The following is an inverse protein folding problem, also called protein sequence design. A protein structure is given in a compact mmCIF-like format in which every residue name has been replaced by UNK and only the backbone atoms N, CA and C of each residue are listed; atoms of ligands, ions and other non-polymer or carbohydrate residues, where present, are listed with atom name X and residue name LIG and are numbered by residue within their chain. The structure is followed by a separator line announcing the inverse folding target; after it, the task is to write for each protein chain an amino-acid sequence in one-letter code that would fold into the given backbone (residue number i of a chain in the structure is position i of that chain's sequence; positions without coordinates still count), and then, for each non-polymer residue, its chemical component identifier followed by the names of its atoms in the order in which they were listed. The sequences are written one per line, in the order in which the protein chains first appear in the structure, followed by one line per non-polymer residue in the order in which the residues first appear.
data_IF_391749724864
#
_entry.id   IF_391749724864
#
_cell.length_a   1.000
_cell.length_b   1.000
_cell.length_c   1.000
_cell.angle_alpha   90.00
_cell.angle_beta   90.00
_cell.angle_gamma   90.00
#
_symmetry.space_group_name_H-M   'P 1'
#
loop_
_entity.id
_entity.type
_entity.pdbx_description
1 polymer ?
#
# COMPACT_ATOMS: atom_id res chain seq x y z
N UNK A 1 42.94 70.99 0.61
CA UNK A 1 43.62 70.18 0.78
C UNK A 1 42.81 69.16 0.07
N UNK A 2 43.07 68.55 -1.17
CA UNK A 2 43.09 67.60 -1.72
C UNK A 2 44.05 66.62 -1.64
N UNK A 3 43.46 65.10 -0.99
CA UNK A 3 44.31 64.35 -0.47
C UNK A 3 44.49 62.98 -1.89
N UNK A 4 45.27 63.40 -2.61
CA UNK A 4 45.82 62.01 -3.78
C UNK A 4 46.23 60.72 -3.21
N UNK A 5 45.17 59.43 -3.62
CA UNK A 5 45.57 58.65 -3.04
C UNK A 5 46.45 57.83 -3.88
N UNK A 6 47.98 57.24 -3.35
CA UNK A 6 48.83 56.72 -4.36
C UNK A 6 48.13 55.65 -5.67
N UNK A 7 48.28 55.59 -6.56
CA UNK A 7 47.53 54.61 -7.42
C UNK A 7 47.56 52.76 -7.44
N UNK A 8 48.36 52.77 -6.28
CA UNK A 8 49.20 51.07 -5.55
C UNK A 8 48.33 50.72 -4.73
N UNK A 9 47.49 51.99 -4.06
CA UNK A 9 46.45 51.58 -3.06
C UNK A 9 44.94 51.92 -3.51
N UNK A 10 44.58 52.18 -4.71
CA UNK A 10 43.55 51.92 -5.53
C UNK A 10 43.65 50.44 -6.07
N UNK A 11 44.49 49.99 -6.18
CA UNK A 11 44.74 48.54 -6.98
C UNK A 11 44.62 47.46 -5.95
N UNK A 12 45.15 47.92 -4.47
CA UNK A 12 45.07 47.12 -3.47
C UNK A 12 43.30 47.00 -3.06
N UNK A 13 42.87 48.19 -3.11
CA UNK A 13 41.27 48.43 -2.32
C UNK A 13 40.35 47.77 -3.76
N UNK A 14 40.95 47.97 -5.01
CA UNK A 14 39.52 47.35 -6.29
C UNK A 14 39.87 45.71 -5.83
N UNK A 15 40.82 45.31 -5.87
CA UNK A 15 41.92 43.51 -5.34
C UNK A 15 40.65 43.09 -4.13
N UNK A 16 41.31 44.25 -3.12
CA UNK A 16 40.25 43.66 -2.11
C UNK A 16 38.43 43.69 -2.39
N UNK A 17 38.03 44.39 -2.70
CA UNK A 17 36.36 44.07 -2.84
C UNK A 17 36.28 43.34 -4.33
N UNK A 18 37.38 42.78 -5.23
CA UNK A 18 37.01 41.80 -6.36
C UNK A 18 36.77 40.38 -5.20
N UNK A 19 37.81 40.44 -4.32
CA UNK A 19 37.47 38.97 -3.74
C UNK A 19 36.59 38.64 -2.02
N UNK A 20 36.80 39.99 -1.65
CA UNK A 20 35.15 40.18 -1.42
C UNK A 20 33.55 39.56 -2.25
N UNK A 21 33.52 40.28 -3.28
CA UNK A 21 32.51 40.15 -3.94
C UNK A 21 32.53 38.96 -4.37
N UNK A 22 33.81 37.71 -4.60
CA UNK A 22 33.83 36.84 -4.89
C UNK A 22 33.07 35.79 -3.91
N UNK A 23 33.32 36.04 -2.40
CA UNK A 23 33.10 34.78 -0.97
C UNK A 23 31.39 35.84 -1.10
N UNK A 24 30.99 36.48 -1.67
CA UNK A 24 29.51 36.95 -1.46
C UNK A 24 28.50 35.82 -2.70
N UNK A 25 29.20 35.90 -4.21
CA UNK A 25 29.06 35.22 -5.11
C UNK A 25 29.15 33.84 -4.98
N UNK A 26 29.76 33.06 -4.11
CA UNK A 26 29.84 31.53 -3.67
C UNK A 26 29.23 31.18 -2.96
N UNK A 27 28.21 32.20 -1.86
CA UNK A 27 27.43 31.95 -1.07
C UNK A 27 25.95 32.33 -1.44
N UNK A 28 25.73 32.13 -2.69
CA UNK A 28 24.59 32.29 -3.74
C UNK A 28 24.47 31.19 -5.05
N UNK A 29 24.84 30.34 -5.28
CA UNK A 29 25.05 28.94 -6.01
C UNK A 29 25.54 27.60 -5.10
N UNK A 30 24.94 27.42 -3.98
CA UNK A 30 25.00 25.88 -3.47
C UNK A 30 24.02 25.56 -2.84
N UNK A 31 22.69 25.63 -3.10
CA UNK A 31 21.81 25.05 -2.42
C UNK A 31 21.05 24.06 -3.61
N UNK A 32 22.10 22.94 -3.51
CA UNK A 32 21.24 21.85 -4.76
C UNK A 32 20.37 21.15 -3.23
N UNK A 33 18.82 21.66 -3.90
CA UNK A 33 17.97 20.17 -3.17
C UNK A 33 18.72 19.47 -2.38
N UNK A 34 18.18 19.93 -1.05
CA UNK A 34 17.76 19.15 0.21
C UNK A 34 16.12 18.74 0.13
N UNK A 35 15.71 17.77 -0.90
CA UNK A 35 14.36 17.29 -0.56
C UNK A 35 14.27 16.62 0.59
N UNK A 36 13.67 17.41 1.15
CA UNK A 36 13.52 16.58 2.82
C UNK A 36 12.04 15.73 2.81
N UNK A 37 12.37 14.60 2.61
CA UNK A 37 11.26 13.88 2.61
C UNK A 37 10.02 13.77 3.50
N UNK A 38 9.13 14.34 2.97
CA UNK A 38 7.65 14.67 4.08
C UNK A 38 7.18 12.76 3.89
N UNK A 39 7.45 12.28 5.13
CA UNK A 39 6.68 11.47 5.44
C UNK A 39 5.47 10.47 4.84
N UNK A 40 5.97 9.75 4.00
CA UNK A 40 4.90 8.86 3.47
C UNK A 40 3.97 8.58 4.36
N UNK A 41 3.17 9.29 4.77
CA UNK A 41 1.55 8.43 5.45
C UNK A 41 1.77 7.52 4.27
N UNK A 42 1.67 6.01 4.18
CA UNK A 42 1.04 5.03 4.05
C UNK A 42 -0.31 4.51 4.00
N UNK A 43 -0.86 5.08 3.08
CA UNK A 43 -2.01 5.36 3.15
C UNK A 43 -3.01 4.12 2.24
N UNK A 44 -3.53 3.65 3.40
CA UNK A 44 -4.26 2.63 3.06
C UNK A 44 -4.17 2.64 1.25
N UNK A 45 -4.26 1.28 1.15
CA UNK A 45 -4.48 0.75 -0.62
C UNK A 45 -5.98 1.28 -0.66
N UNK A 46 -6.24 1.96 -1.77
CA UNK A 46 -7.43 2.88 -2.01
C UNK A 46 -8.24 1.37 -2.81
N UNK A 47 -9.37 1.01 -1.63
CA UNK A 47 -10.48 0.35 -2.27
C UNK A 47 -11.58 1.60 -2.73
N UNK A 48 -11.45 1.20 -4.19
CA UNK A 48 -12.14 2.53 -5.00
C UNK A 48 -13.29 1.85 -5.14
N UNK A 49 -14.18 2.28 -4.78
CA UNK A 49 -16.24 1.89 -5.07
C UNK A 49 -16.34 1.24 -6.12
N UNK A 50 -15.71 2.70 -7.47
CA UNK A 50 -16.02 1.56 -8.75
C UNK A 50 -13.81 1.89 -9.29
N UNK A 51 -13.94 1.05 -10.28
CA UNK A 51 -12.86 0.55 -10.78
C UNK A 51 -12.06 1.66 -11.85
N UNK A 52 -12.99 2.28 -12.45
CA UNK A 52 -13.24 3.15 -13.47
C UNK A 52 -12.49 4.37 -13.21
N UNK A 53 -12.66 5.09 -11.80
CA UNK A 53 -11.54 6.07 -11.06
C UNK A 53 -10.27 5.86 -11.22
N UNK A 54 -9.72 4.81 -11.56
CA UNK A 54 -8.43 4.33 -11.22
C UNK A 54 -7.80 4.74 -13.08
N UNK A 55 -9.01 4.26 -14.01
CA UNK A 55 -8.45 5.07 -15.35
C UNK A 55 -7.61 6.25 -15.55
N UNK A 56 -6.63 6.50 -16.77
CA UNK A 56 -6.40 7.90 -16.69
C UNK A 56 -7.14 8.66 -17.30
N UNK A 57 -6.98 9.90 -17.26
CA UNK A 57 -7.80 10.57 -18.36
C UNK A 57 -7.27 10.64 -19.91
N UNK A 58 -8.34 10.38 -20.49
CA UNK A 58 -8.16 9.83 -21.97
C UNK A 58 -9.47 11.25 -22.88
N UNK A 59 -8.20 11.83 -23.90
CA UNK A 59 -8.59 12.88 -24.60
C UNK A 59 -10.09 12.56 -25.38
N UNK A 60 -9.68 10.85 -25.94
CA UNK A 60 -10.16 10.77 -27.15
C UNK A 60 -9.51 11.35 -28.28
N UNK A 61 -9.90 10.81 -29.28
CA UNK A 61 -9.35 10.82 -31.09
C UNK A 61 -9.77 11.98 -31.69
N UNK A 62 -11.11 12.83 -30.77
CA UNK A 62 -11.33 14.33 -31.31
C UNK A 62 -10.88 15.33 -30.90
N UNK A 63 -11.22 16.35 -31.77
CA UNK A 63 -10.24 17.59 -30.76
C UNK A 63 -11.27 18.65 -30.78
N UNK A 64 -12.54 18.50 -30.05
CA UNK A 64 -13.27 19.37 -29.36
C UNK A 64 -12.08 19.86 -28.25
N UNK A 65 -12.59 20.89 -27.21
CA UNK A 65 -11.83 21.63 -26.29
C UNK A 65 -12.94 21.57 -25.09
N UNK A 66 -13.25 20.47 -24.56
CA UNK A 66 -14.26 20.25 -23.86
C UNK A 66 -13.66 19.91 -22.28
N UNK A 67 -14.45 20.69 -21.43
CA UNK A 67 -13.37 21.02 -20.07
C UNK A 67 -14.24 19.93 -19.31
N UNK A 68 -13.48 18.69 -18.90
CA UNK A 68 -14.52 17.68 -17.79
C UNK A 68 -13.13 17.40 -16.68
N UNK A 69 -13.57 16.80 -15.76
CA UNK A 69 -13.04 16.25 -14.11
C UNK A 69 -12.70 14.57 -14.50
N UNK A 70 -11.86 14.22 -13.99
CA UNK A 70 -11.25 13.32 -13.95
C UNK A 70 -10.47 12.99 -12.31
N UNK A 71 -11.01 11.10 -11.53
CA UNK A 71 -10.31 11.39 -10.64
C UNK A 71 -8.69 10.45 -10.63
N UNK A 72 -8.11 11.78 -10.24
CA UNK A 72 -6.24 11.25 -10.49
C UNK A 72 -5.80 10.35 -9.59
N UNK A 73 -5.83 8.95 -9.59
CA UNK A 73 -5.39 8.19 -8.36
C UNK A 73 -4.04 8.40 -7.87
N UNK A 74 -3.32 9.24 -8.66
CA UNK A 74 -1.65 9.75 -7.86
C UNK A 74 -2.21 10.86 -6.97
N UNK A 75 -3.09 11.71 -7.31
CA UNK A 75 -2.87 12.97 -6.29
C UNK A 75 -4.28 12.95 -5.37
N UNK A 76 -5.08 11.19 -5.45
CA UNK A 76 -6.21 11.19 -4.99
C UNK A 76 -7.15 12.58 -4.65
N UNK A 77 -7.26 12.97 -6.17
CA UNK A 77 -8.18 14.36 -6.39
C UNK A 77 -8.83 14.50 -7.76
N UNK A 78 -9.61 14.82 -8.03
CA UNK A 78 -10.33 14.63 -8.90
C UNK A 78 -9.99 16.69 -9.45
N UNK A 79 -9.53 15.99 -11.09
CA UNK A 79 -8.25 17.33 -11.55
C UNK A 79 -9.63 17.58 -12.65
N UNK A 80 -9.22 18.52 -13.65
CA UNK A 80 -9.78 19.17 -14.73
C UNK A 80 -8.59 18.57 -16.29
N UNK A 81 -9.52 18.32 -17.03
CA UNK A 81 -8.56 17.72 -18.49
C UNK A 81 -9.66 18.49 -19.74
N UNK A 82 -8.81 18.35 -20.57
CA UNK A 82 -9.31 18.47 -22.19
C UNK A 82 -9.99 17.20 -22.77
N UNK A 83 -11.46 17.08 -23.07
CA UNK A 83 -12.29 16.05 -23.69
C UNK A 83 -11.78 16.29 -24.70
N UNK A 84 -11.93 15.91 -25.94
CA UNK A 84 -11.58 15.95 -27.46
C UNK A 84 -13.28 16.25 -27.89
N UNK A 85 -14.72 15.41 -27.32
CA UNK A 85 -15.31 15.32 -27.20
C UNK A 85 -16.28 14.01 -28.41
N UNK A 86 -15.34 12.90 -28.51
CA UNK A 86 -15.81 11.13 -28.32
C UNK A 86 -14.64 10.48 -27.95
N UNK A 87 -15.13 9.06 -27.65
CA UNK A 87 -14.23 8.23 -27.16
C UNK A 87 -14.10 8.31 -25.68
N UNK A 88 -13.07 8.26 -25.49
CA UNK A 88 -12.34 7.82 -24.08
C UNK A 88 -12.46 7.09 -23.09
N UNK A 89 -13.04 7.03 -21.68
CA UNK A 89 -13.26 5.98 -21.53
C UNK A 89 -14.08 6.28 -19.82
N UNK A 90 -14.35 5.75 -18.86
CA UNK A 90 -15.64 6.31 -17.70
C UNK A 90 -15.09 7.06 -16.70
N UNK A 91 -13.81 7.20 -16.61
CA UNK A 91 -13.31 8.26 -15.51
C UNK A 91 -13.41 9.73 -16.77
N UNK A 92 -14.31 10.08 -16.23
CA UNK A 92 -14.50 11.49 -16.92
C UNK A 92 -16.15 12.01 -16.57
N UNK A 93 -16.04 12.90 -15.71
CA UNK A 93 -17.04 13.83 -15.36
C UNK A 93 -17.56 15.06 -15.65
N UNK A 94 -18.81 15.49 -15.59
CA UNK A 94 -19.16 16.80 -15.74
C UNK A 94 -19.22 17.99 -14.79
N UNK A 95 -18.77 17.47 -13.80
CA UNK A 95 -18.51 18.85 -12.36
C UNK A 95 -17.44 17.70 -11.44
N UNK A 96 -16.93 18.70 -10.98
CA UNK A 96 -15.91 18.39 -9.76
C UNK A 96 -16.70 17.48 -8.68
N UNK A 97 -18.15 17.55 -8.38
CA UNK A 97 -18.64 17.43 -6.87
C UNK A 97 -18.83 16.39 -7.70
N UNK A 98 -19.36 15.93 -9.36
CA UNK A 98 -20.20 14.79 -9.30
C UNK A 98 -18.36 13.48 -9.59
N UNK A 99 -17.49 13.74 -9.76
CA UNK A 99 -16.05 12.91 -9.56
C UNK A 99 -15.67 12.91 -8.22
N UNK A 100 -16.01 13.76 -7.52
CA UNK A 100 -15.71 13.43 -6.30
C UNK A 100 -16.44 12.72 -5.40
N UNK A 101 -17.98 12.48 -5.44
CA UNK A 101 -18.97 11.92 -5.22
C UNK A 101 -18.80 10.14 -5.37
N UNK A 102 -18.52 10.22 -6.81
CA UNK A 102 -18.11 9.17 -7.53
C UNK A 102 -16.50 7.93 -6.91
N UNK A 103 -16.16 8.76 -6.81
CA UNK A 103 -14.78 8.44 -6.49
C UNK A 103 -13.97 8.56 -5.10
N UNK A 104 -14.32 9.47 -5.08
CA UNK A 104 -13.90 10.13 -3.37
C UNK A 104 -14.32 9.60 -1.74
N UNK A 105 -15.24 8.91 -2.07
CA UNK A 105 -16.08 8.56 -0.93
C UNK A 105 -15.29 7.46 0.07
N UNK A 106 -14.16 7.71 0.35
CA UNK A 106 -13.47 7.24 1.34
C UNK A 106 -12.54 8.18 2.25
N UNK A 107 -13.51 9.33 2.56
CA UNK A 107 -13.43 10.44 3.49
C UNK A 107 -14.67 11.11 4.38
N UNK A 108 -16.00 9.92 3.84
CA UNK A 108 -16.77 10.55 4.22
C UNK A 108 -17.23 9.12 5.47
N UNK A 109 -16.94 10.09 6.90
CA UNK A 109 -17.47 9.22 8.13
C UNK A 109 -18.77 8.08 7.47
N UNK A 110 -18.71 7.01 8.47
CA UNK A 110 -19.94 5.99 8.05
C UNK A 110 -21.08 6.89 9.10
N UNK A 111 -21.79 7.85 8.09
CA UNK A 111 -22.85 8.29 8.35
C UNK A 111 -24.27 7.90 8.43
N UNK A 112 -24.38 6.90 9.48
CA UNK A 112 -25.60 6.48 9.32
C UNK A 112 -26.62 6.96 9.73
N UNK A 113 -27.38 6.56 8.38
CA UNK A 113 -29.17 6.25 9.04
C UNK A 113 -29.63 5.40 8.84
N UNK A 114 -29.69 5.04 10.12
CA UNK A 114 -30.86 4.00 10.86
C UNK A 114 -31.98 3.95 9.82
N UNK A 115 -32.25 3.11 9.76
CA UNK A 115 -33.55 2.20 10.69
C UNK A 115 -32.94 0.87 9.94
N UNK A 116 -33.70 -0.19 10.99
CA UNK A 116 -34.37 -1.83 11.22
C UNK A 116 -34.66 -2.20 9.62
N UNK A 117 -33.74 -2.80 9.57
CA UNK A 117 -34.25 -4.38 8.60
C UNK A 117 -33.23 -5.05 8.65
N UNK A 118 -33.09 -6.16 8.27
CA UNK A 118 -32.13 -6.78 7.55
C UNK A 118 -31.63 -6.88 5.58
N UNK A 119 -31.61 -6.16 5.76
CA UNK A 119 -31.13 -5.82 4.19
C UNK A 119 -29.77 -6.15 3.61
N UNK A 120 -29.27 -6.95 2.79
CA UNK A 120 -28.01 -7.43 2.18
C UNK A 120 -27.45 -6.53 2.08
N UNK A 121 -26.30 -6.64 2.45
CA UNK A 121 -24.99 -5.50 2.10
C UNK A 121 -25.13 -4.24 1.12
N UNK A 122 -24.32 -3.34 1.48
CA UNK A 122 -24.64 -2.15 0.07
C UNK A 122 -23.84 -2.31 -0.65
N UNK A 123 -22.28 -3.30 -0.95
CA UNK A 123 -22.08 -3.41 -2.18
C UNK A 123 -23.18 -4.41 -2.89
N UNK A 124 -24.04 -5.00 -2.74
CA UNK A 124 -24.89 -5.81 -3.31
C UNK A 124 -26.24 -5.21 -4.22
N UNK A 125 -26.32 -3.63 -3.62
CA UNK A 125 -26.58 -3.08 -4.90
C UNK A 125 -26.02 -2.18 -6.02
N UNK A 126 -24.49 -2.32 -6.11
CA UNK A 126 -23.63 -2.05 -6.89
C UNK A 126 -23.47 -2.82 -8.42
N UNK A 127 -23.79 -2.11 -9.75
CA UNK A 127 -23.32 -3.08 -10.71
C UNK A 127 -22.07 -3.58 -10.63
N UNK A 128 -22.16 -4.68 -11.51
CA UNK A 128 -21.02 -5.48 -12.02
C UNK A 128 -20.17 -4.39 -12.61
N UNK A 129 -18.82 -4.85 -12.17
CA UNK A 129 -17.19 -4.07 -12.34
C UNK A 129 -16.59 -4.74 -12.78
N UNK A 130 -16.15 -5.04 -14.16
CA UNK A 130 -14.98 -6.30 -14.99
C UNK A 130 -13.79 -5.46 -14.39
N UNK A 131 -13.30 -4.25 -13.78
CA UNK A 131 -11.94 -3.65 -13.76
C UNK A 131 -10.91 -3.56 -15.01
N UNK A 132 -10.11 -2.94 -14.90
CA UNK A 132 -9.16 -1.87 -15.71
C UNK A 132 -8.72 -3.29 -16.51
N UNK A 133 -8.08 -4.09 -15.89
CA UNK A 133 -7.48 -5.49 -16.73
C UNK A 133 -8.12 -6.39 -17.63
N UNK A 134 -7.97 -7.20 -18.61
CA UNK A 134 -8.29 -7.31 -19.40
C UNK A 134 -8.32 -9.23 -19.67
N UNK A 135 -8.48 -10.04 -18.24
CA UNK A 135 -9.25 -11.29 -17.51
C UNK A 135 -9.91 -11.53 -18.23
N UNK A 136 -10.33 -12.98 -18.25
CA UNK A 136 -11.50 -13.41 -18.38
C UNK A 136 -12.32 -14.28 -17.33
N UNK A 137 -11.76 -13.81 -16.17
CA UNK A 137 -12.37 -14.93 -14.95
C UNK A 137 -13.88 -14.76 -14.82
N UNK A 138 -14.34 -15.55 -14.61
CA UNK A 138 -16.01 -15.82 -14.77
C UNK A 138 -16.33 -15.56 -12.79
N UNK A 139 -16.81 -14.80 -12.51
CA UNK A 139 -17.30 -14.24 -11.03
C UNK A 139 -18.42 -14.09 -11.01
N UNK A 140 -19.40 -13.65 -10.42
CA UNK A 140 -20.39 -13.68 -10.08
C UNK A 140 -20.65 -12.31 -9.26
N UNK A 141 -21.58 -11.60 -9.81
CA UNK A 141 -22.64 -10.28 -8.96
C UNK A 141 -24.22 -10.66 -8.54
N UNK A 142 -24.71 -10.05 -7.72
CA UNK A 142 -26.10 -9.99 -7.72
C UNK A 142 -26.59 -8.83 -8.57
N UNK A 143 -27.26 -9.10 -9.36
CA UNK A 143 -28.00 -8.44 -10.23
C UNK A 143 -29.49 -7.61 -9.58
N UNK A 144 -29.32 -6.67 -9.55
CA UNK A 144 -30.47 -5.73 -8.70
C UNK A 144 -31.71 -5.78 -9.72
N UNK A 145 -31.45 -5.56 -11.26
CA UNK A 145 -32.73 -5.62 -12.13
C UNK A 145 -33.60 -6.99 -11.87
N UNK A 146 -32.53 -8.36 -12.38
CA UNK A 146 -32.72 -9.57 -12.00
C UNK A 146 -33.49 -10.36 -10.70
N UNK A 147 -32.81 -9.08 -9.93
CA UNK A 147 -32.85 -10.54 -8.33
C UNK A 147 -32.35 -11.22 -8.02
N UNK A 148 -31.23 -11.69 -9.04
CA UNK A 148 -30.85 -13.02 -9.34
C UNK A 148 -29.08 -12.48 -9.17
N UNK A 149 -27.83 -13.96 -8.44
CA UNK A 149 -26.94 -14.08 -8.85
C UNK A 149 -26.40 -14.25 -10.39
N UNK A 150 -25.63 -13.50 -10.96
CA UNK A 150 -25.57 -13.66 -12.67
C UNK A 150 -23.97 -13.72 -12.24
N UNK A 151 -23.15 -14.46 -13.78
CA UNK A 151 -21.72 -14.59 -13.99
C UNK A 151 -21.79 -13.38 -14.61
N UNK A 152 -20.59 -13.12 -15.06
CA UNK A 152 -19.37 -11.65 -15.76
C UNK A 152 -18.75 -11.76 -15.90
N UNK A 153 -18.06 -11.50 -16.50
CA UNK A 153 -16.69 -11.36 -16.96
C UNK A 153 -16.00 -10.50 -16.07
N UNK A 154 -14.62 -11.04 -14.97
CA UNK A 154 -13.98 -9.91 -14.34
C UNK A 154 -12.48 -9.95 -14.85
N UNK A 155 -11.89 -8.96 -15.32
CA UNK A 155 -10.55 -8.74 -15.80
C UNK A 155 -9.36 -8.93 -15.01
N UNK A 156 -10.08 -9.29 -13.49
CA UNK A 156 -8.75 -9.98 -12.44
C UNK A 156 -8.07 -8.79 -11.75
N UNK A 157 -8.59 -7.66 -11.86
CA UNK A 157 -7.55 -6.59 -11.14
C UNK A 157 -8.99 -5.38 -10.80
N UNK A 158 -8.92 -4.78 -10.26
CA UNK A 158 -9.56 -3.74 -9.26
C UNK A 158 -11.30 -4.28 -9.17
N UNK A 159 -12.26 -3.51 -9.85
CA UNK A 159 -13.65 -3.73 -9.57
C UNK A 159 -14.44 -3.58 -8.41
N UNK A 160 -15.60 -3.22 -8.12
CA UNK A 160 -16.13 -3.56 -6.89
C UNK A 160 -16.38 -4.68 -6.31
N UNK A 161 -17.17 -4.36 -5.04
CA UNK A 161 -17.32 -5.30 -3.96
C UNK A 161 -18.12 -6.24 -4.24
N UNK A 162 -19.35 -5.94 -5.47
CA UNK A 162 -20.44 -6.57 -5.66
C UNK A 162 -19.79 -7.94 -6.95
N UNK A 163 -18.59 -9.07 -6.43
CA UNK A 163 -18.04 -9.81 -7.39
C UNK A 163 -17.47 -10.98 -6.39
N UNK A 164 -18.13 -11.98 -6.11
CA UNK A 164 -17.92 -13.33 -5.84
C UNK A 164 -17.47 -14.41 -6.24
N UNK A 165 -16.64 -15.24 -6.18
CA UNK A 165 -16.20 -16.36 -6.55
C UNK A 165 -16.75 -17.63 -7.14
N UNK A 166 -18.21 -17.42 -6.45
CA UNK A 166 -19.25 -18.81 -6.59
C UNK A 166 -20.37 -17.94 -6.55
N UNK A 167 -21.16 -19.14 -7.51
CA UNK A 167 -22.91 -18.91 -6.93
C UNK A 167 -22.93 -18.55 -6.28
N UNK A 168 -22.73 -19.42 -5.16
CA UNK A 168 -23.86 -19.93 -3.64
C UNK A 168 -23.03 -18.86 -2.89
N UNK A 169 -22.38 -18.32 -2.99
CA UNK A 169 -21.51 -17.34 -2.44
C UNK A 169 -22.30 -16.12 -2.46
N UNK A 170 -22.55 -15.80 -3.54
CA UNK A 170 -23.01 -14.22 -3.98
C UNK A 170 -24.58 -14.49 -3.03
N UNK A 171 -25.31 -15.70 -3.75
CA UNK A 171 -26.40 -16.06 -3.24
C UNK A 171 -26.93 -15.93 -1.65
N UNK A 172 -25.82 -16.62 -1.22
CA UNK A 172 -25.94 -16.77 0.24
C UNK A 172 -25.92 -15.04 1.23
N UNK A 173 -25.12 -14.52 0.21
CA UNK A 173 -24.74 -13.17 0.55
C UNK A 173 -26.18 -11.73 0.79
N UNK A 174 -26.52 -11.69 -0.82
CA UNK A 174 -27.09 -11.59 -1.50
C UNK A 174 -28.83 -11.58 -1.80
N UNK A 175 -29.03 -12.69 -2.33
CA UNK A 175 -30.27 -13.43 -2.67
C UNK A 175 -30.81 -13.79 -1.15
N UNK A 176 -30.47 -13.74 0.35
CA UNK A 176 -30.78 -14.39 1.30
C UNK A 176 -31.55 -13.70 2.21
N UNK A 177 -32.30 -12.77 1.68
CA UNK A 177 -34.16 -12.32 2.31
C UNK A 177 -35.01 -12.70 2.08
N UNK A 178 -35.87 -14.11 3.12
CA UNK A 178 -37.44 -14.31 2.00
C UNK A 178 -37.62 -15.31 2.82
N UNK A 179 -36.86 -16.19 3.74
CA UNK A 179 -37.29 -17.49 4.03
C UNK A 179 -37.29 -17.46 6.02
N UNK A 180 -37.83 -16.66 6.71
CA UNK A 180 -37.74 -16.64 7.50
C UNK A 180 -39.37 -16.67 8.03
N UNK A 181 -40.45 -17.34 7.44
CA UNK A 181 -41.78 -17.47 7.51
C UNK A 181 -41.92 -17.87 9.28
N UNK A 182 -42.76 -16.63 10.03
CA UNK A 182 -43.39 -16.83 11.05
C UNK A 182 -43.89 -18.09 11.29
N UNK A 183 -42.68 -19.08 12.23
CA UNK A 183 -43.18 -20.14 12.95
C UNK A 183 -43.61 -19.44 13.72
N UNK A 184 -45.29 -20.15 13.78
CA UNK A 184 -46.26 -19.89 14.51
C UNK A 184 -45.94 -20.13 16.45
N UNK A 185 -46.14 -19.17 17.15
CA UNK A 185 -45.99 -19.49 18.20
C UNK A 185 -47.33 -20.49 19.09
N UNK A 186 -46.83 -21.66 19.17
CA UNK A 186 -47.65 -22.32 19.91
C UNK A 186 -46.46 -22.98 21.19
N UNK A 187 -47.14 -22.95 22.59
CA UNK A 187 -46.23 -23.35 23.48
C UNK A 187 -46.78 -25.03 23.67
N UNK A 188 -45.66 -25.51 23.98
CA UNK A 188 -45.88 -26.84 25.05
C UNK A 188 -44.40 -27.00 25.58
N UNK A 189 -44.15 -26.92 26.74
CA UNK A 189 -43.50 -28.13 27.28
C UNK A 189 -42.69 -28.88 26.94
N UNK A 190 -41.18 -28.93 27.71
CA UNK A 190 -39.78 -29.41 27.33
C UNK A 190 -39.73 -31.14 28.47
N UNK A 191 -38.95 -31.17 29.12
CA UNK A 191 -37.56 -31.78 28.46
C UNK A 191 -37.42 -33.35 28.92
N UNK A 192 -36.03 -34.00 29.49
CA UNK A 192 -35.02 -33.95 28.85
C UNK A 192 -34.19 -35.34 28.14
N UNK A 193 -33.12 -35.64 27.56
CA UNK A 193 -31.75 -35.99 28.18
C UNK A 193 -30.95 -36.50 26.70
N UNK A 194 -29.45 -36.51 26.70
CA UNK A 194 -28.26 -36.12 26.73
C UNK A 194 -27.21 -36.45 26.28
N UNK A 195 -26.23 -35.37 26.58
CA UNK A 195 -24.93 -35.22 25.91
C UNK A 195 -24.26 -36.42 25.04
N UNK A 196 -23.70 -35.66 24.11
CA UNK A 196 -22.20 -35.68 24.39
C UNK A 196 -20.90 -34.65 23.18
N UNK A 197 -20.08 -34.35 23.73
CA UNK A 197 -19.48 -33.15 23.11
C UNK A 197 -18.39 -33.87 22.16
N UNK A 198 -17.58 -33.15 20.92
CA UNK A 198 -16.64 -32.98 20.83
C UNK A 198 -16.59 -31.98 19.97
N UNK A 199 -15.95 -31.07 20.36
CA UNK A 199 -15.46 -29.23 19.31
C UNK A 199 -14.22 -29.57 19.34
N UNK A 200 -13.74 -29.32 18.26
CA UNK A 200 -12.32 -28.76 17.64
C UNK A 200 -12.50 -28.10 16.45
N UNK A 201 -13.61 -27.22 16.75
CA UNK A 201 -13.28 -25.87 15.88
C UNK A 201 -11.52 -24.86 16.24
N UNK A 202 -10.76 -24.46 15.76
CA UNK A 202 -10.08 -23.44 16.25
C UNK A 202 -10.65 -22.52 16.58
N UNK A 203 -11.01 -22.13 17.18
CA UNK A 203 -11.11 -20.57 17.69
C UNK A 203 -10.20 -19.93 17.08
N UNK A 204 -10.80 -18.95 16.82
CA UNK A 204 -9.37 -17.09 16.73
C UNK A 204 -9.28 -16.62 18.55
N UNK A 205 -8.37 -17.31 19.30
CA UNK A 205 -8.07 -17.09 20.53
C UNK A 205 -7.52 -15.20 20.09
N UNK A 206 -7.88 -14.94 21.31
CA UNK A 206 -7.53 -13.66 21.44
C UNK A 206 -6.53 -13.34 22.62
N UNK A 207 -5.70 -14.05 21.87
CA UNK A 207 -3.98 -13.71 22.51
C UNK A 207 -3.07 -12.69 21.83
N UNK A 208 -2.35 -11.84 22.86
CA UNK A 208 -1.47 -10.79 22.47
C UNK A 208 -0.19 -11.27 21.50
N UNK A 209 -0.66 -11.35 20.23
CA UNK A 209 0.30 -11.53 19.06
C UNK A 209 1.31 -10.50 18.83
N UNK A 210 2.34 -11.14 19.98
CA UNK A 210 3.65 -10.07 20.03
C UNK A 210 4.37 -10.11 18.91
N UNK A 211 3.89 -10.38 17.54
CA UNK A 211 4.92 -10.61 16.44
C UNK A 211 3.94 -9.23 15.19
N UNK A 212 4.18 -8.22 15.26
CA UNK A 212 4.07 -7.31 14.28
C UNK A 212 4.59 -7.45 12.93
N UNK A 213 4.19 -8.07 11.65
CA UNK A 213 5.63 -7.80 10.82
C UNK A 213 5.59 -6.87 10.12
N UNK A 214 7.13 -6.81 10.30
CA UNK A 214 7.43 -5.04 9.67
C UNK A 214 8.32 -5.23 8.33
N UNK A 215 7.94 -6.29 7.55
CA UNK A 215 8.62 -6.36 5.93
C UNK A 215 7.41 -5.46 5.40
N UNK A 216 7.60 -5.95 3.91
CA UNK A 216 6.82 -5.30 2.92
C UNK A 216 5.73 -6.08 3.00
N UNK A 217 4.48 -5.66 3.02
CA UNK A 217 2.84 -5.90 2.73
C UNK A 217 3.04 -7.03 1.94
N UNK A 218 3.51 -6.80 0.82
CA UNK A 218 3.15 -8.23 -0.33
C UNK A 218 3.79 -9.18 -0.19
N UNK A 219 5.02 -9.49 0.69
CA UNK A 219 5.50 -11.20 1.83
C UNK A 219 4.06 -11.60 1.88
N UNK A 220 3.10 -10.73 2.43
CA UNK A 220 1.77 -11.69 2.94
C UNK A 220 1.20 -12.40 2.00
N UNK A 221 0.76 -11.79 0.86
CA UNK A 221 0.26 -12.20 -0.85
C UNK A 221 0.26 -13.50 -0.37
N UNK A 222 -0.31 -14.44 -1.17
CA UNK A 222 -0.47 -16.19 -1.49
C UNK A 222 0.35 -16.35 -3.13
N UNK A 223 1.13 -17.19 -2.69
CA UNK A 223 1.52 -17.67 -4.29
C UNK A 223 0.76 -17.59 -5.38
N UNK A 224 1.27 -16.77 -6.21
CA UNK A 224 0.18 -16.70 -7.44
C UNK A 224 0.52 -16.66 -8.70
N UNK A 225 0.13 -17.83 -9.23
CA UNK A 225 0.99 -18.66 -10.79
C UNK A 225 0.57 -17.64 -11.50
N UNK A 226 -0.09 -16.74 -11.38
CA UNK A 226 -0.22 -15.65 -12.84
C UNK A 226 -0.85 -16.61 -13.89
N UNK A 227 -1.15 -15.71 -15.25
CA UNK A 227 -2.21 -15.75 -16.27
C UNK A 227 -1.48 -16.57 -17.20
N UNK A 228 -0.25 -17.16 -17.22
CA UNK A 228 0.58 -17.59 -18.70
C UNK A 228 0.61 -19.21 -18.45
N UNK A 229 1.29 -19.62 -19.12
CA UNK A 229 1.15 -20.94 -19.79
C UNK A 229 2.45 -21.87 -19.03
N UNK A 230 3.94 -21.15 -18.69
CA UNK A 230 5.41 -21.84 -18.09
C UNK A 230 4.73 -22.36 -16.84
N UNK A 231 5.76 -23.34 -16.85
CA UNK A 231 5.95 -23.92 -15.37
C UNK A 231 7.55 -23.33 -14.77
N UNK A 232 7.39 -22.14 -14.62
CA UNK A 232 8.64 -22.01 -14.38
C UNK A 232 8.90 -22.44 -12.81
N UNK A 233 9.95 -23.06 -11.74
CA UNK A 233 9.87 -22.62 -10.50
C UNK A 233 10.52 -21.49 -9.83
N UNK A 234 9.52 -20.71 -8.82
CA UNK A 234 9.94 -19.84 -8.31
C UNK A 234 9.56 -20.10 -7.01
N UNK A 235 9.88 -18.77 -5.87
CA UNK A 235 9.30 -19.27 -4.86
C UNK A 235 8.67 -17.68 -4.10
N UNK A 236 8.04 -17.96 -3.02
CA UNK A 236 7.34 -16.97 -2.39
C UNK A 236 7.31 -17.26 -0.85
N UNK A 237 7.38 -16.16 0.01
CA UNK A 237 6.87 -16.37 1.49
C UNK A 237 5.91 -16.73 1.82
N UNK A 238 5.53 -17.76 2.53
CA UNK A 238 4.24 -18.14 3.30
C UNK A 238 4.71 -17.50 4.79
N UNK A 239 3.52 -16.63 4.78
CA UNK A 239 3.60 -15.45 6.50
C UNK A 239 3.06 -16.62 7.63
N UNK A 240 2.15 -17.41 7.04
CA UNK A 240 1.45 -18.41 8.19
C UNK A 240 2.71 -19.57 8.60
N UNK A 241 3.53 -19.80 8.13
CA UNK A 241 4.60 -20.55 8.75
C UNK A 241 5.88 -20.21 8.93
N UNK A 242 5.98 -18.75 8.31
CA UNK A 242 7.39 -17.87 8.17
C UNK A 242 8.61 -18.39 7.13
N UNK A 243 8.49 -19.08 6.32
CA UNK A 243 9.12 -19.90 5.01
C UNK A 243 8.78 -19.76 3.91
N UNK A 244 9.71 -19.52 3.14
CA UNK A 244 9.62 -19.22 1.89
C UNK A 244 9.58 -20.61 1.52
N UNK A 245 8.73 -20.93 0.17
CA UNK A 245 8.09 -22.23 -0.65
C UNK A 245 7.97 -22.21 -1.40
N UNK A 246 8.67 -23.25 -2.90
CA UNK A 246 8.61 -23.11 -4.18
C UNK A 246 6.90 -23.32 -4.38
N UNK A 247 6.76 -22.53 -5.58
CA UNK A 247 6.04 -22.73 -6.74
C UNK A 247 5.59 -22.48 -8.07
N UNK A 248 4.86 -23.21 -8.84
CA UNK A 248 4.84 -23.03 -10.43
C UNK A 248 4.60 -21.73 -10.71
N UNK A 249 5.23 -20.94 -11.23
CA UNK A 249 4.89 -19.49 -11.99
C UNK A 249 4.74 -19.90 -13.30
N UNK A 250 3.82 -19.52 -13.87
CA UNK A 250 2.76 -19.44 -15.33
C UNK A 250 4.09 -18.43 -16.11
N UNK A 251 4.90 -17.72 -16.00
CA UNK A 251 5.90 -16.78 -16.41
C UNK A 251 5.05 -15.55 -16.83
N UNK A 252 3.60 -15.22 -16.46
CA UNK A 252 3.61 -13.83 -16.24
C UNK A 252 2.34 -13.35 -15.56
N UNK A 253 2.29 -12.10 -14.85
CA UNK A 253 1.26 -11.79 -13.57
C UNK A 253 1.71 -12.18 -12.41
N UNK A 254 0.58 -12.70 -12.18
CA UNK A 254 1.11 -12.64 -10.30
C UNK A 254 0.97 -11.55 -9.92
N UNK A 255 1.90 -11.60 -8.46
CA UNK A 255 1.99 -10.96 -7.34
C UNK A 255 3.41 -10.65 -6.57
N UNK A 256 4.31 -9.44 -6.18
CA UNK A 256 5.83 -9.18 -6.15
C UNK A 256 5.89 -10.42 -5.30
N UNK A 257 5.25 -11.47 -4.20
CA UNK A 257 5.32 -12.55 -3.32
C UNK A 257 6.35 -13.83 -4.37
N UNK A 258 6.73 -13.36 -5.64
CA UNK A 258 7.62 -14.56 -6.41
C UNK A 258 9.06 -13.87 -6.85
N UNK A 259 10.12 -14.98 -6.10
CA UNK A 259 11.40 -15.00 -6.35
C UNK A 259 11.59 -16.37 -7.18
N UNK A 260 13.38 -15.77 -7.57
CA UNK A 260 13.35 -16.73 -8.91
C UNK A 260 14.32 -17.90 -7.47
N UNK A 261 15.03 -17.30 -6.53
CA UNK A 261 15.58 -18.15 -5.83
C UNK A 261 15.12 -18.04 -4.27
N UNK A 262 15.06 -19.39 -3.17
CA UNK A 262 14.99 -19.20 -1.95
C UNK A 262 15.64 -17.83 -0.93
N UNK A 263 16.68 -18.17 -1.35
CA UNK A 263 17.41 -16.84 -0.63
C UNK A 263 17.09 -15.05 -1.32
N UNK A 264 16.82 -15.08 -2.42
CA UNK A 264 16.01 -13.93 -2.73
C UNK A 264 14.80 -13.55 -1.84
N UNK A 265 13.69 -14.65 -1.55
CA UNK A 265 13.17 -14.60 -0.81
C UNK A 265 12.84 -14.30 0.74
N UNK A 266 14.30 -15.27 1.13
CA UNK A 266 14.58 -15.23 3.22
C UNK A 266 15.06 -13.67 2.77
N UNK A 267 15.82 -13.15 2.22
CA UNK A 267 16.56 -12.00 2.88
C UNK A 267 15.52 -10.85 2.46
N UNK A 268 14.45 -10.94 1.45
CA UNK A 268 13.35 -9.85 1.43
C UNK A 268 12.75 -9.45 2.76
N UNK A 269 11.79 -10.73 2.53
CA UNK A 269 10.29 -11.36 3.56
C UNK A 269 10.94 -11.55 4.44
N UNK A 270 11.85 -12.54 5.44
CA UNK A 270 11.90 -12.79 6.46
C UNK A 270 12.50 -12.10 7.71
N UNK A 271 13.19 -10.91 7.09
CA UNK A 271 13.36 -10.39 8.14
C UNK A 271 12.50 -8.98 8.47
N UNK A 272 11.01 -9.19 8.31
CA UNK A 272 9.66 -8.18 8.57
C UNK A 272 9.37 -9.02 10.40
N UNK A 273 9.70 -10.28 10.73
CA UNK A 273 9.61 -10.47 12.10
C UNK A 273 10.83 -9.83 13.10
N UNK A 274 10.83 -8.82 13.53
CA UNK A 274 11.68 -8.15 14.28
C UNK A 274 11.21 -8.42 15.72
N UNK A 275 11.71 -9.52 16.25
CA UNK A 275 11.33 -9.40 17.74
C UNK A 275 11.95 -7.98 18.66
N UNK A 276 10.99 -7.36 19.01
CA UNK A 276 10.75 -6.49 19.76
C UNK A 276 11.70 -6.95 21.22
N UNK A 277 13.62 -6.72 21.21
CA UNK A 277 13.86 -6.81 22.70
C UNK A 277 13.16 -5.72 23.20
N UNK A 278 12.15 -5.94 24.08
CA UNK A 278 11.97 -5.05 25.30
C UNK A 278 13.44 -4.39 25.85
N UNK A 279 14.09 -3.44 25.47
CA UNK A 279 15.03 -2.45 26.37
C UNK A 279 14.72 -2.35 27.42
N UNK A 280 13.71 -2.77 28.31
CA UNK A 280 13.58 -2.35 29.77
C UNK A 280 14.42 -3.54 30.69
N UNK A 281 15.55 -3.53 30.61
CA UNK A 281 16.63 -4.38 31.24
C UNK A 281 17.87 -3.63 31.32
N UNK A 282 17.97 -3.11 32.69
CA UNK A 282 19.38 -2.16 33.15
C UNK A 282 20.70 -3.60 33.16
N UNK A 283 21.66 -3.14 31.88
CA UNK A 283 22.38 -3.94 31.82
C UNK A 283 23.96 -2.75 32.56
N UNK A 284 24.16 -3.23 33.80
CA UNK A 284 25.18 -2.35 34.93
C UNK A 284 26.26 -2.65 33.79
N UNK A 285 27.14 -1.47 33.02
CA UNK A 285 28.67 -1.59 32.79
C UNK A 285 29.23 -1.30 34.02
N UNK A 286 29.88 -2.44 34.36
CA UNK A 286 30.91 -2.25 35.46
C UNK A 286 31.75 -1.62 35.11
N UNK A 287 31.81 -0.46 35.39
CA UNK A 287 33.36 0.41 34.92
C UNK A 287 34.28 -0.48 35.39
N UNK A 288 35.43 -1.08 34.57
CA UNK A 288 36.42 -1.42 34.77
C UNK A 288 37.62 -0.40 34.45
N UNK A 289 37.77 -0.10 35.90
CA UNK A 289 38.93 0.84 35.55
C UNK A 289 40.47 0.22 34.71
N UNK A 290 40.60 1.41 34.01
CA UNK A 290 41.46 0.90 33.20
C UNK A 290 43.16 1.84 34.23
N UNK A 291 44.10 0.30 34.43
CA UNK A 291 45.16 1.12 35.23
C UNK A 291 45.91 1.35 34.22
N UNK A 292 46.57 3.13 34.14
CA UNK A 292 47.45 3.40 32.76
C UNK A 292 48.88 2.77 33.18
N UNK A 293 49.70 2.08 32.82
CA UNK A 293 51.12 2.04 33.33
C UNK A 293 51.99 2.66 32.11
N UNK A 294 52.04 3.68 32.70
CA UNK A 294 53.93 4.58 31.82
C UNK A 294 54.91 3.40 31.57
N UNK A 295 55.32 3.32 30.34
CA UNK A 295 56.43 2.87 29.97
C UNK A 295 57.72 4.15 29.86
N UNK A 296 58.34 4.03 30.35
CA UNK A 296 59.62 5.07 30.28
C UNK A 296 60.56 4.62 28.97
N UNK A 297 60.54 5.28 28.41
CA UNK A 297 61.56 4.70 26.71
C UNK A 297 63.48 5.18 27.47
N UNK A 298 63.89 4.37 27.84
CA UNK A 298 65.58 4.33 27.37
C UNK A 298 66.31 3.54 26.74
N UNK A 299 66.14 3.77 25.35
CA UNK A 299 67.10 3.43 24.13
C UNK A 299 68.68 3.50 24.26
N UNK A 300 69.73 2.79 24.64
CA UNK A 300 70.92 2.30 24.95
C UNK A 300 72.19 2.91 23.76
N UNK A 301 73.04 3.35 23.96
CA UNK A 301 73.86 4.37 23.27
C UNK A 301 74.48 3.19 22.75
N UNK A 302 75.08 2.97 21.53
CA UNK A 302 75.94 1.98 20.50
C UNK A 302 76.96 2.75 20.50
N UNK A 303 78.30 2.59 21.41
CA UNK A 303 79.86 2.93 21.21
C UNK A 303 80.08 2.39 19.89
N UNK A 304 80.43 2.99 19.28
CA UNK A 304 81.85 2.68 17.87
C UNK A 304 82.83 3.20 17.76
N UNK A 305 83.62 2.33 18.76
CA UNK A 305 84.86 2.45 18.63
C UNK A 305 85.60 2.00 16.92
N UNK A 306 86.34 2.97 16.34
CA UNK A 306 87.78 2.98 15.81
C UNK A 306 88.01 4.05 15.03
#
# INVERSE_FOLDING_TARGET
MIYTMKKEQIFWVSVYLLLNCASALLSAVLEAEEYTDITDVELPPLKLLHSFCALKADNGPCRAMITQFFFNIHTQQCEEFMYGGCEGNQNRFGSLEECEEKCMRGRANVGLKTTLEKEKPDYCFLGEDSGVCRGYITRYFYNNESKKCEDFKYGGCLGNQNNFESLDQCKQTCESLGNLTTLDVTNTVSPPDSVNNDSITPQPTKGPSFFEYHGPSWCLTPADRGLCQANESRFYYNSVIGKCRPFKYSGCGGNENNFISKKACLRTCKKGFIQRISKGGLIKTKRKRKKQTVKIVYEKIFVKKI
#
